data_IF_530362781748
#
_entry.id   IF_530362781748
#
_cell.length_a   1.000
_cell.length_b   1.000
_cell.length_c   1.000
_cell.angle_alpha   90.00
_cell.angle_beta   90.00
_cell.angle_gamma   90.00
#
_symmetry.space_group_name_H-M   'P 1'
#
loop_
_entity.id
_entity.type
_entity.pdbx_description
1 polymer ?
#
# COMPACT_ATOMS: atom_id res chain seq x y z
N UNK A 1 74.66 -71.22 -5.57
CA UNK A 1 73.29 -70.87 -5.89
C UNK A 1 73.47 -70.09 -4.70
N UNK A 2 73.12 -68.51 -5.78
CA UNK A 2 72.80 -67.16 -4.36
C UNK A 2 71.22 -67.15 -4.98
N UNK A 3 70.47 -66.71 -4.03
CA UNK A 3 69.39 -65.76 -3.97
C UNK A 3 69.16 -64.26 -4.02
N UNK A 4 68.55 -63.86 -4.92
CA UNK A 4 68.02 -62.55 -4.64
C UNK A 4 67.15 -62.31 -4.24
N UNK A 5 67.51 -61.25 -2.89
CA UNK A 5 66.59 -60.79 -2.62
C UNK A 5 65.73 -59.54 -3.19
N UNK A 6 64.66 -59.18 -3.73
CA UNK A 6 64.53 -57.79 -4.01
C UNK A 6 63.14 -57.08 -2.53
N UNK A 7 63.97 -55.37 -3.17
CA UNK A 7 63.21 -55.08 -1.64
C UNK A 7 61.51 -54.43 -2.89
N UNK A 8 60.91 -54.45 -1.96
CA UNK A 8 59.22 -53.97 -1.86
C UNK A 8 59.48 -52.99 -1.52
N UNK A 9 59.67 -51.67 -2.80
CA UNK A 9 59.16 -50.08 -2.41
C UNK A 9 57.48 -49.89 -2.33
N UNK A 10 57.35 -49.96 -0.84
CA UNK A 10 55.82 -49.20 -1.12
C UNK A 10 55.91 -47.77 -1.14
N UNK A 11 55.58 -47.49 -2.13
CA UNK A 11 54.70 -45.72 -2.30
C UNK A 11 53.49 -45.26 -1.87
N UNK A 12 53.59 -44.51 -0.57
CA UNK A 12 52.95 -43.91 -0.08
C UNK A 12 52.19 -42.71 -0.91
N UNK A 13 51.09 -42.77 -1.72
CA UNK A 13 50.68 -41.51 -2.51
C UNK A 13 49.94 -41.09 -1.50
N UNK A 14 50.08 -39.44 -1.54
CA UNK A 14 49.34 -38.75 -0.36
C UNK A 14 47.54 -38.39 -1.45
N UNK A 15 46.57 -39.01 -0.81
CA UNK A 15 45.27 -39.20 -1.21
C UNK A 15 45.17 -37.09 -0.43
N UNK A 16 45.10 -36.73 -1.66
CA UNK A 16 44.65 -35.10 -1.94
C UNK A 16 43.45 -35.45 -2.05
N UNK A 17 42.66 -34.90 -1.38
CA UNK A 17 41.44 -35.07 -1.03
C UNK A 17 40.75 -33.35 -1.81
N UNK A 18 40.65 -33.31 -2.95
CA UNK A 18 39.58 -32.33 -3.97
C UNK A 18 38.58 -31.76 -3.14
N UNK A 19 38.42 -31.28 -1.83
CA UNK A 19 37.35 -30.32 -1.68
C UNK A 19 36.73 -29.79 -2.99
N UNK A 20 35.93 -30.00 -3.60
CA UNK A 20 35.52 -28.88 -4.66
C UNK A 20 34.96 -27.88 -3.51
N UNK A 21 34.94 -26.63 -4.41
CA UNK A 21 34.41 -25.34 -3.68
C UNK A 21 33.34 -25.66 -3.71
N UNK A 22 32.58 -25.88 -2.49
CA UNK A 22 31.27 -25.29 -2.12
C UNK A 22 30.29 -24.00 -3.33
N UNK A 23 30.10 -24.02 -4.45
CA UNK A 23 29.71 -23.04 -5.12
C UNK A 23 28.64 -22.23 -4.23
N UNK A 24 29.36 -21.17 -3.90
CA UNK A 24 28.56 -19.84 -2.68
C UNK A 24 26.95 -19.74 -3.85
N UNK A 25 25.94 -20.12 -3.52
CA UNK A 25 24.39 -19.99 -3.70
C UNK A 25 24.40 -18.41 -3.73
N UNK A 26 24.38 -17.89 -5.27
CA UNK A 26 23.92 -16.10 -5.22
C UNK A 26 22.83 -16.19 -4.30
N UNK A 27 22.66 -15.10 -3.51
CA UNK A 27 21.49 -14.64 -3.07
C UNK A 27 19.81 -14.68 -3.84
N UNK A 28 19.33 -15.34 -3.29
CA UNK A 28 17.62 -15.57 -4.53
C UNK A 28 16.76 -14.37 -3.91
N UNK A 29 16.02 -13.57 -4.71
CA UNK A 29 15.43 -12.53 -4.67
C UNK A 29 14.04 -13.35 -3.46
N UNK A 30 13.48 -12.40 -2.97
CA UNK A 30 12.69 -12.53 -1.69
C UNK A 30 10.55 -11.87 -2.53
N UNK A 31 10.16 -13.02 -2.26
CA UNK A 31 8.75 -12.75 -2.82
C UNK A 31 8.07 -11.66 -2.36
N UNK A 32 7.87 -10.78 -4.13
CA UNK A 32 7.18 -9.70 -3.90
C UNK A 32 5.66 -9.02 -3.07
N UNK A 33 5.06 -10.41 -3.03
CA UNK A 33 3.80 -10.26 -1.82
C UNK A 33 3.96 -10.07 -1.00
N UNK A 34 5.58 -10.58 0.00
CA UNK A 34 6.16 -10.07 1.30
C UNK A 34 6.30 -8.68 1.50
N UNK A 35 6.53 -7.98 0.39
CA UNK A 35 7.13 -6.59 0.82
C UNK A 35 5.42 -5.76 0.91
N UNK A 36 4.21 -6.17 1.27
CA UNK A 36 3.11 -5.69 1.50
C UNK A 36 2.83 -4.95 0.87
N UNK A 37 2.37 -4.07 1.96
CA UNK A 37 1.80 -2.53 1.56
C UNK A 37 2.68 -1.47 0.66
N UNK A 38 3.75 -2.41 0.75
CA UNK A 38 5.14 -1.65 -0.44
C UNK A 38 5.26 -2.12 -1.52
N UNK A 39 4.48 -3.34 -2.11
CA UNK A 39 4.34 -3.71 -3.06
C UNK A 39 3.96 -3.31 -4.37
N UNK A 40 5.14 -2.83 -5.56
CA UNK A 40 3.78 -2.38 -6.32
C UNK A 40 3.36 -2.88 -7.24
N UNK A 41 2.19 -2.07 -8.36
CA UNK A 41 1.26 -3.07 -8.92
C UNK A 41 1.49 -3.24 -9.88
N UNK A 42 0.24 -4.62 -9.37
CA UNK A 42 0.60 -6.43 -9.89
C UNK A 42 -0.32 -6.27 -11.40
N UNK A 43 0.09 -5.92 -12.30
CA UNK A 43 -0.53 -5.64 -13.50
C UNK A 43 -0.77 -7.08 -14.10
N UNK A 44 -0.13 -8.16 -13.61
CA UNK A 44 -0.55 -9.55 -14.11
C UNK A 44 -1.69 -10.31 -13.74
N UNK A 45 -2.36 -9.48 -12.94
CA UNK A 45 -3.53 -10.31 -11.88
C UNK A 45 -4.72 -9.54 -12.18
N UNK A 46 -4.85 -9.10 -13.11
CA UNK A 46 -6.03 -7.79 -13.65
C UNK A 46 -6.78 -8.67 -14.36
N UNK A 47 -8.19 -8.58 -14.38
CA UNK A 47 -9.36 -9.17 -15.10
C UNK A 47 -9.55 -8.18 -16.59
N UNK A 48 -10.30 -9.03 -17.67
CA UNK A 48 -10.61 -8.10 -18.41
C UNK A 48 -11.37 -7.17 -18.37
N UNK A 49 -11.68 -5.93 -18.87
CA UNK A 49 -12.69 -5.23 -19.05
C UNK A 49 -13.82 -5.74 -18.76
N UNK A 50 -15.26 -5.43 -17.72
CA UNK A 50 -16.34 -6.07 -17.89
C UNK A 50 -17.45 -5.42 -19.23
N UNK A 51 -17.71 -6.78 -19.55
CA UNK A 51 -18.90 -6.41 -20.66
C UNK A 51 -20.42 -6.11 -19.92
N UNK A 52 -20.79 -5.11 -20.37
CA UNK A 52 -22.19 -4.53 -19.61
C UNK A 52 -23.13 -5.20 -20.81
N UNK A 53 -24.44 -5.33 -20.10
CA UNK A 53 -25.12 -5.65 -21.36
C UNK A 53 -25.55 -4.05 -22.06
N UNK A 54 -26.00 -4.49 -23.32
CA UNK A 54 -26.70 -3.46 -24.08
C UNK A 54 -27.46 -2.22 -24.03
N UNK A 55 -28.78 -2.90 -22.81
CA UNK A 55 -29.45 -1.93 -21.67
C UNK A 55 -28.66 -1.44 -20.59
N UNK A 56 -27.43 -1.43 -20.26
CA UNK A 56 -26.79 -0.52 -19.74
C UNK A 56 -25.61 0.04 -19.87
N UNK A 57 -26.04 1.36 -19.92
CA UNK A 57 -24.61 2.45 -20.57
C UNK A 57 -24.14 3.14 -19.28
N UNK A 58 -22.64 3.12 -19.61
CA UNK A 58 -21.69 4.02 -18.18
C UNK A 58 -22.31 5.25 -18.63
N UNK A 59 -22.50 5.98 -17.43
CA UNK A 59 -22.49 7.05 -17.44
C UNK A 59 -21.74 8.26 -16.20
N UNK A 60 -20.96 7.73 -15.59
CA UNK A 60 -20.34 7.90 -14.56
C UNK A 60 -19.46 7.23 -14.14
N UNK A 61 -18.12 7.51 -13.58
CA UNK A 61 -16.95 6.44 -13.23
C UNK A 61 -17.22 7.66 -11.75
N UNK A 62 -16.71 7.03 -10.22
CA UNK A 62 -15.73 7.38 -9.02
C UNK A 62 -14.59 6.75 -9.05
N UNK A 63 -13.79 7.12 -8.76
CA UNK A 63 -12.34 6.37 -8.77
C UNK A 63 -11.64 7.15 -7.45
N UNK A 64 -10.63 5.95 -6.80
CA UNK A 64 -10.41 6.30 -5.26
C UNK A 64 -8.91 5.91 -5.50
N UNK A 65 -8.01 6.04 -5.14
CA UNK A 65 -6.69 5.71 -5.95
C UNK A 65 -5.94 6.50 -4.11
N UNK A 66 -4.86 5.35 -4.37
CA UNK A 66 -3.89 5.50 -3.38
C UNK A 66 -2.47 5.93 -4.49
N UNK A 67 -1.50 6.76 -3.98
CA UNK A 67 -0.23 7.30 -4.40
C UNK A 67 0.48 5.72 -4.74
N UNK A 68 1.28 5.71 -6.41
CA UNK A 68 2.03 4.88 -6.73
C UNK A 68 3.31 4.45 -6.38
N UNK A 69 4.23 3.34 -6.53
CA UNK A 69 5.32 3.59 -6.25
C UNK A 69 6.70 4.62 -5.77
N UNK A 70 6.93 4.44 -5.31
CA UNK A 70 7.87 6.01 -4.33
C UNK A 70 8.87 5.38 -3.52
N UNK A 71 9.92 6.31 -3.60
CA UNK A 71 11.24 6.13 -2.51
C UNK A 71 10.42 5.88 -1.22
N UNK A 72 11.71 5.90 -0.19
CA UNK A 72 11.26 5.77 1.41
C UNK A 72 10.94 7.04 2.06
N UNK A 73 9.67 6.91 2.59
CA UNK A 73 9.37 8.21 3.10
C UNK A 73 10.11 9.35 3.56
N UNK A 74 11.38 9.20 4.08
CA UNK A 74 12.28 9.98 5.05
C UNK A 74 13.61 9.25 4.96
N UNK A 75 14.33 10.13 5.88
CA UNK A 75 16.08 9.88 6.08
C UNK A 75 15.18 9.40 7.67
N UNK A 76 14.16 8.97 8.18
CA UNK A 76 14.23 8.72 9.58
C UNK A 76 14.34 7.38 9.37
N UNK A 77 13.88 6.85 8.38
CA UNK A 77 13.27 5.39 8.06
C UNK A 77 14.65 4.04 8.11
N UNK A 78 15.81 4.76 7.76
CA UNK A 78 17.16 4.23 7.67
C UNK A 78 17.89 4.42 8.74
N UNK A 79 17.66 5.88 9.14
CA UNK A 79 18.79 6.08 10.16
C UNK A 79 18.84 5.80 11.83
N UNK A 80 17.93 4.63 12.59
CA UNK A 80 17.96 4.14 13.39
C UNK A 80 18.83 2.72 13.38
N UNK A 81 19.03 2.12 11.97
CA UNK A 81 19.34 0.93 11.45
C UNK A 81 21.21 1.93 11.06
N UNK A 82 21.42 2.53 10.38
CA UNK A 82 22.12 3.44 10.40
C UNK A 82 23.28 3.49 11.49
N UNK A 83 22.80 4.20 12.46
CA UNK A 83 23.27 4.28 13.28
C UNK A 83 23.62 2.92 14.52
N UNK A 84 23.01 2.58 14.43
CA UNK A 84 23.57 1.00 15.11
C UNK A 84 25.08 0.15 14.02
N UNK A 85 24.56 0.02 12.66
CA UNK A 85 25.72 -0.44 12.39
C UNK A 85 26.75 0.56 11.99
N UNK A 86 27.15 2.14 12.00
CA UNK A 86 27.86 3.13 12.44
C UNK A 86 29.04 2.18 13.50
N UNK A 87 27.81 2.52 14.89
CA UNK A 87 28.48 1.56 15.83
C UNK A 87 29.21 0.96 15.54
N UNK A 88 28.77 -0.33 15.25
CA UNK A 88 29.27 -1.66 15.38
C UNK A 88 30.10 -1.43 14.26
N UNK A 89 30.17 -1.04 13.15
CA UNK A 89 31.82 -0.62 11.71
C UNK A 89 32.69 -0.04 12.80
N UNK A 90 32.82 0.83 13.50
CA UNK A 90 33.51 1.77 14.15
C UNK A 90 34.48 0.85 15.65
N UNK A 91 33.52 0.05 15.80
CA UNK A 91 33.88 -0.65 16.94
C UNK A 91 34.69 -2.20 16.04
N UNK A 92 34.60 -2.17 15.04
CA UNK A 92 34.86 -3.57 14.10
C UNK A 92 34.07 -4.66 13.96
N UNK A 93 32.79 -4.70 15.07
CA UNK A 93 31.70 -5.79 15.29
C UNK A 93 30.63 -6.03 14.07
N UNK A 94 30.79 -5.43 12.23
CA UNK A 94 30.37 -5.93 11.62
C UNK A 94 30.73 -7.43 10.95
N UNK A 95 29.61 -8.17 10.75
CA UNK A 95 29.76 -9.26 9.87
C UNK A 95 29.87 -8.63 8.31
N UNK A 96 29.98 -9.76 7.05
CA UNK A 96 30.33 -9.40 5.90
C UNK A 96 28.70 -9.17 5.87
N UNK A 97 27.61 -9.53 6.27
CA UNK A 97 26.14 -9.33 5.77
C UNK A 97 25.90 -8.02 6.29
N UNK A 98 26.28 -7.60 7.57
CA UNK A 98 26.45 -6.30 7.99
C UNK A 98 26.91 -4.75 7.21
N UNK A 99 28.33 -5.34 6.93
CA UNK A 99 29.00 -4.38 6.12
C UNK A 99 27.83 -3.85 4.66
N UNK A 100 27.41 -5.65 3.90
CA UNK A 100 26.73 -5.06 2.77
C UNK A 100 25.05 -4.60 3.46
N UNK A 101 24.87 -4.80 4.16
CA UNK A 101 23.43 -4.06 4.58
C UNK A 101 23.84 -2.21 4.75
N UNK A 102 25.13 -2.11 5.59
CA UNK A 102 25.43 -0.65 5.77
C UNK A 102 25.60 0.01 4.55
N UNK A 103 25.89 -0.73 3.51
CA UNK A 103 26.16 -0.32 2.24
C UNK A 103 25.66 -0.30 1.44
N UNK A 104 24.36 -1.06 1.49
CA UNK A 104 22.63 -0.72 0.56
C UNK A 104 22.21 0.62 1.54
N UNK A 105 22.21 1.35 2.68
CA UNK A 105 21.75 2.19 3.40
C UNK A 105 22.52 3.23 2.76
N UNK A 106 23.90 3.18 2.33
CA UNK A 106 24.67 4.10 2.08
C UNK A 106 24.24 4.89 0.17
N UNK A 107 24.20 3.65 -0.15
CA UNK A 107 23.08 3.86 -1.84
C UNK A 107 22.02 4.10 -1.59
N UNK A 108 20.62 3.42 -0.40
CA UNK A 108 19.64 4.48 -0.72
C UNK A 108 20.10 5.93 0.02
N UNK A 109 20.41 6.47 0.92
CA UNK A 109 20.49 7.47 0.78
C UNK A 109 21.28 8.70 0.10
N UNK A 110 22.41 8.09 -1.06
CA UNK A 110 23.03 8.76 -1.91
C UNK A 110 21.92 9.09 -2.86
N UNK A 111 21.30 7.92 -3.32
CA UNK A 111 20.03 7.43 -4.25
C UNK A 111 18.98 8.78 -4.31
N UNK A 112 18.85 9.06 -2.95
CA UNK A 112 17.37 9.43 -2.78
C UNK A 112 17.79 10.92 -2.07
N UNK A 113 18.61 11.36 -2.07
CA UNK A 113 18.85 12.47 -0.89
C UNK A 113 17.78 13.48 -1.27
N UNK A 114 17.47 14.12 -2.52
CA UNK A 114 16.23 15.01 -2.88
C UNK A 114 15.21 14.63 -2.93
N UNK A 115 14.82 13.14 -3.10
CA UNK A 115 13.76 12.69 -3.52
C UNK A 115 12.65 11.37 -2.44
N UNK A 116 13.30 12.42 -1.18
CA UNK A 116 12.72 11.38 0.11
C UNK A 116 11.33 11.60 0.36
N UNK A 117 10.44 10.25 0.08
CA UNK A 117 8.59 10.13 -0.68
C UNK A 117 7.83 10.45 -1.81
N UNK A 118 8.88 11.12 -2.31
CA UNK A 118 8.51 11.48 -3.73
C UNK A 118 7.98 9.64 -4.80
N UNK A 119 7.23 10.36 -5.78
CA UNK A 119 6.94 9.05 -6.83
C UNK A 119 8.53 8.49 -7.08
N UNK A 120 8.58 7.54 -7.63
CA UNK A 120 10.11 6.81 -8.18
C UNK A 120 9.08 6.84 -9.73
N UNK A 121 10.43 6.09 -10.48
CA UNK A 121 10.17 5.78 -12.10
C UNK A 121 9.17 4.93 -12.29
N UNK A 122 9.18 3.89 -10.88
CA UNK A 122 8.41 2.76 -11.18
C UNK A 122 7.08 3.20 -10.96
N UNK A 123 6.46 4.00 -9.91
CA UNK A 123 5.47 5.01 -9.92
C UNK A 123 4.85 5.72 -10.95
N UNK A 124 5.54 6.20 -11.71
CA UNK A 124 5.34 6.91 -12.77
C UNK A 124 4.63 6.42 -13.66
N UNK A 125 5.11 5.03 -14.10
CA UNK A 125 4.75 3.69 -15.28
C UNK A 125 3.69 3.86 -14.56
N UNK A 126 3.74 3.28 -13.69
CA UNK A 126 2.77 2.45 -13.03
C UNK A 126 1.08 3.12 -13.30
N UNK A 127 0.99 5.08 -13.52
CA UNK A 127 0.20 5.62 -13.10
C UNK A 127 -0.03 6.01 -14.62
N UNK A 128 0.86 6.39 -15.59
CA UNK A 128 0.74 6.03 -16.70
C UNK A 128 0.08 4.89 -17.58
N UNK A 129 0.19 3.71 -16.39
CA UNK A 129 -0.65 2.81 -17.20
C UNK A 129 -2.05 2.60 -16.78
N UNK A 130 -2.18 3.04 -15.23
CA UNK A 130 -3.66 2.78 -14.49
C UNK A 130 -4.53 3.74 -15.72
N UNK A 131 -4.05 5.16 -15.79
CA UNK A 131 -4.73 5.86 -16.55
C UNK A 131 -5.25 5.80 -17.99
N UNK A 132 -4.16 4.72 -18.79
CA UNK A 132 -3.94 3.89 -20.10
C UNK A 132 -5.64 3.09 -19.97
N UNK A 133 -5.81 2.07 -18.76
CA UNK A 133 -6.34 1.07 -18.27
C UNK A 133 -7.46 1.85 -18.30
N UNK A 134 -7.69 2.63 -17.38
CA UNK A 134 -8.90 3.54 -16.81
C UNK A 134 -9.66 4.25 -18.05
N UNK A 135 -8.64 4.42 -19.30
CA UNK A 135 -9.20 4.91 -20.55
C UNK A 135 -10.08 3.72 -21.40
N UNK A 136 -9.13 2.90 -21.57
CA UNK A 136 -9.98 1.11 -22.22
C UNK A 136 -10.85 0.79 -21.29
N UNK A 137 -11.45 1.30 -20.24
CA UNK A 137 -12.43 0.51 -19.62
C UNK A 137 -13.64 0.85 -19.47
N UNK A 138 -13.69 2.55 -20.27
CA UNK A 138 -15.25 2.85 -20.14
C UNK A 138 -15.16 4.22 -21.25
N UNK A 139 -14.65 2.84 -22.34
CA UNK A 139 -14.33 3.91 -23.69
C UNK A 139 -15.42 4.73 -24.57
N UNK A 140 -16.69 4.37 -24.19
CA UNK A 140 -17.69 5.25 -24.06
C UNK A 140 -17.94 6.61 -23.49
N UNK A 141 -17.25 6.80 -22.22
CA UNK A 141 -16.92 7.89 -21.51
C UNK A 141 -15.96 8.78 -22.60
N UNK A 142 -14.68 8.20 -22.33
CA UNK A 142 -13.79 9.10 -22.15
C UNK A 142 -13.32 9.15 -23.89
N UNK A 143 -14.13 8.95 -24.87
CA UNK A 143 -13.86 9.44 -26.27
C UNK A 143 -14.75 10.56 -26.37
N UNK A 144 -15.73 10.92 -25.56
CA UNK A 144 -16.72 11.87 -25.40
C UNK A 144 -15.83 12.89 -25.46
N UNK A 145 -16.30 14.07 -26.13
CA UNK A 145 -15.46 16.00 -26.43
C UNK A 145 -16.19 16.52 -25.52
N UNK A 146 -15.46 17.30 -25.18
CA UNK A 146 -16.65 18.58 -23.63
C UNK A 146 -16.46 17.96 -22.46
N UNK A 147 -16.29 16.67 -22.05
CA UNK A 147 -16.45 15.77 -20.65
C UNK A 147 -15.58 16.37 -19.93
N UNK A 148 -16.17 16.50 -18.70
CA UNK A 148 -15.21 17.09 -17.40
C UNK A 148 -14.88 15.74 -16.51
N UNK A 149 -13.51 15.84 -16.28
CA UNK A 149 -12.68 15.15 -15.65
C UNK A 149 -12.39 15.42 -14.14
N UNK A 150 -13.01 15.62 -12.65
CA UNK A 150 -12.79 16.19 -11.40
C UNK A 150 -11.71 15.12 -10.67
N UNK A 151 -10.55 15.75 -10.11
CA UNK A 151 -9.38 15.14 -9.86
C UNK A 151 -9.22 15.73 -8.46
N UNK A 152 -9.18 15.48 -7.49
CA UNK A 152 -8.79 15.91 -5.86
C UNK A 152 -7.65 15.29 -5.22
N UNK A 153 -7.03 16.02 -5.05
CA UNK A 153 -5.67 14.77 -3.80
C UNK A 153 -5.36 15.62 -2.62
N UNK A 154 -4.97 14.86 -1.68
CA UNK A 154 -3.97 15.50 -0.71
C UNK A 154 -2.73 15.91 -0.76
N UNK A 155 -2.53 17.09 -0.21
CA UNK A 155 -1.15 18.49 -0.09
C UNK A 155 -0.07 17.33 -1.02
N UNK A 156 0.25 16.16 0.19
CA UNK A 156 1.20 15.26 -0.62
C UNK A 156 2.01 15.59 -1.50
N UNK A 157 3.54 15.34 -1.91
CA UNK A 157 3.93 15.66 -3.57
C UNK A 157 3.93 14.50 -4.25
N UNK A 158 3.74 13.34 -3.79
CA UNK A 158 3.94 11.78 -4.31
C UNK A 158 2.29 11.94 -4.55
N UNK A 159 1.29 11.71 -4.07
CA UNK A 159 -0.21 11.78 -4.23
C UNK A 159 -0.41 12.70 -5.30
N UNK A 160 -0.01 13.94 -5.44
CA UNK A 160 -0.37 15.42 -6.19
C UNK A 160 0.66 14.35 -7.53
N UNK A 161 1.50 14.04 -7.50
CA UNK A 161 2.46 13.77 -8.95
C UNK A 161 2.15 12.84 -9.56
N UNK A 162 0.95 11.69 -8.28
CA UNK A 162 -0.02 10.60 -8.80
C UNK A 162 -1.08 10.96 -9.38
N UNK A 163 -1.75 11.48 -9.12
CA UNK A 163 -2.54 12.58 -10.07
C UNK A 163 -2.87 12.97 -11.38
N UNK A 164 -1.85 13.83 -11.15
CA UNK A 164 -1.50 14.59 -12.74
C UNK A 164 -0.75 13.59 -13.74
N UNK A 165 0.12 12.50 -13.34
CA UNK A 165 0.59 11.37 -14.46
C UNK A 165 -0.68 10.67 -14.77
N UNK A 166 -1.83 10.05 -13.82
CA UNK A 166 -2.94 9.68 -14.18
C UNK A 166 -3.92 10.42 -14.82
N UNK A 167 -3.91 11.40 -14.88
CA UNK A 167 -5.05 12.42 -15.67
C UNK A 167 -4.11 13.02 -16.97
N UNK A 168 -2.73 13.06 -17.11
CA UNK A 168 -2.18 13.28 -17.70
C UNK A 168 -2.09 12.13 -19.22
N UNK A 169 -2.00 11.06 -18.70
CA UNK A 169 -2.20 9.53 -19.45
C UNK A 169 -3.45 9.89 -19.71
N UNK A 170 -4.59 9.99 -19.67
CA UNK A 170 -5.95 10.27 -20.02
C UNK A 170 -5.95 11.55 -21.29
N UNK A 171 -5.49 12.81 -20.97
CA UNK A 171 -5.73 14.24 -21.73
C UNK A 171 -4.47 13.26 -22.92
N UNK A 172 -3.75 12.67 -23.02
CA UNK A 172 -2.79 12.17 -24.39
C UNK A 172 -3.54 11.81 -24.94
N UNK A 173 -4.51 10.68 -24.48
CA UNK A 173 -5.36 9.93 -25.70
C UNK A 173 -6.56 10.52 -25.74
N UNK A 174 -7.26 11.87 -25.50
CA UNK A 174 -8.01 12.57 -25.94
C UNK A 174 -7.86 14.03 -25.35
N UNK A 175 -7.60 14.53 -26.30
CA UNK A 175 -7.32 16.27 -25.60
C UNK A 175 -8.27 16.82 -25.73
N UNK A 176 -9.72 16.41 -26.00
CA UNK A 176 -11.06 17.58 -25.78
C UNK A 176 -11.75 16.94 -24.24
N UNK A 177 -11.16 16.43 -23.36
CA UNK A 177 -11.08 15.90 -21.75
C UNK A 177 -10.73 17.51 -21.42
N UNK A 178 -11.52 17.92 -20.74
CA UNK A 178 -11.60 19.28 -19.57
C UNK A 178 -11.45 18.27 -17.89
N UNK A 179 -9.67 18.48 -17.59
CA UNK A 179 -9.55 17.79 -16.72
C UNK A 179 -9.40 19.43 -15.77
N UNK A 180 -10.09 18.79 -14.53
CA UNK A 180 -9.93 19.82 -13.31
C UNK A 180 -9.30 18.94 -12.16
N UNK A 181 -8.25 20.07 -11.63
CA UNK A 181 -7.57 19.21 -10.73
C UNK A 181 -7.49 19.97 -9.48
N UNK A 182 -7.38 19.57 -8.35
CA UNK A 182 -7.45 20.36 -7.28
C UNK A 182 -6.32 19.75 -6.04
N UNK A 183 -5.45 20.68 -5.06
CA UNK A 183 -5.17 19.48 -3.83
C UNK A 183 -4.77 20.78 -2.47
N UNK A 184 -4.47 19.68 -1.48
CA UNK A 184 -4.39 21.08 -0.64
C UNK A 184 -5.05 20.59 0.76
N UNK A 185 -4.42 20.99 1.99
CA UNK A 185 -5.53 20.85 3.34
C UNK A 185 -7.17 20.78 2.98
N UNK A 186 -7.56 21.15 2.52
CA UNK A 186 -9.68 21.54 2.27
C UNK A 186 -9.63 20.14 2.43
N UNK A 187 -8.54 18.88 1.69
CA UNK A 187 -9.32 17.76 1.11
C UNK A 187 -8.78 16.94 2.57
N UNK A 188 -8.44 17.19 3.58
CA UNK A 188 -7.57 16.55 4.62
C UNK A 188 -9.07 15.55 5.47
N UNK A 189 -9.98 16.46 5.76
CA UNK A 189 -11.47 15.88 6.07
C UNK A 189 -11.75 14.55 5.50
N UNK A 190 -11.78 14.62 4.16
CA UNK A 190 -12.04 13.66 3.10
C UNK A 190 -10.84 12.39 2.80
N UNK A 191 -9.48 12.99 2.29
CA UNK A 191 -8.62 11.90 1.99
C UNK A 191 -7.09 11.99 3.43
N UNK A 192 -7.50 12.19 4.07
CA UNK A 192 -6.55 12.18 5.30
C UNK A 192 -7.33 12.07 6.67
N UNK A 193 -8.54 11.83 6.99
CA UNK A 193 -9.44 11.54 8.10
C UNK A 193 -8.48 11.11 9.50
N UNK A 194 -7.35 10.10 8.65
CA UNK A 194 -6.43 9.34 10.00
C UNK A 194 -5.74 10.49 10.74
N UNK A 195 -5.48 11.80 9.96
CA UNK A 195 -4.87 12.92 10.87
C UNK A 195 -6.32 14.54 11.03
N UNK A 196 -7.32 14.08 10.38
CA UNK A 196 -8.20 15.35 10.18
C UNK A 196 -8.86 15.04 11.84
N UNK A 197 -9.31 13.49 12.42
CA UNK A 197 -10.40 13.10 13.36
C UNK A 197 -9.59 12.86 14.48
N UNK A 198 -9.70 13.38 15.72
CA UNK A 198 -9.24 13.54 16.59
C UNK A 198 -8.95 11.75 17.28
N UNK A 199 -9.92 11.31 17.35
CA UNK A 199 -10.15 9.81 18.05
C UNK A 199 -9.44 8.95 17.36
N UNK A 200 -9.72 9.30 16.10
CA UNK A 200 -9.14 8.09 15.47
C UNK A 200 -7.19 8.53 15.58
N UNK A 201 -7.39 9.63 14.90
CA UNK A 201 -6.01 10.03 15.05
C UNK A 201 -5.04 9.33 16.28
N UNK A 202 -5.54 9.90 17.33
CA UNK A 202 -5.09 9.39 18.38
C UNK A 202 -4.84 7.80 18.76
N UNK A 203 -6.42 7.21 18.64
CA UNK A 203 -6.24 5.70 18.53
C UNK A 203 -4.93 5.39 17.61
N UNK A 204 -4.52 5.09 16.48
CA UNK A 204 -3.57 5.41 15.38
C UNK A 204 -2.73 5.64 16.10
N UNK A 205 -1.92 6.38 16.67
CA UNK A 205 -0.64 6.50 17.55
C UNK A 205 0.03 6.19 18.62
N UNK A 206 -1.43 5.72 19.41
CA UNK A 206 -0.85 5.17 20.46
C UNK A 206 -2.36 4.38 21.00
N UNK A 207 -3.41 3.50 20.55
CA UNK A 207 -4.14 3.16 20.78
C UNK A 207 -4.32 1.42 21.25
N UNK A 208 -4.66 0.88 22.06
CA UNK A 208 -4.62 -0.56 22.54
C UNK A 208 -4.28 -1.70 21.81
N UNK A 209 -4.17 -1.21 20.39
CA UNK A 209 -3.37 -2.15 19.16
C UNK A 209 -1.87 -2.28 19.62
N UNK A 210 -1.30 -1.04 19.95
CA UNK A 210 -0.02 -1.27 20.28
C UNK A 210 0.81 -2.43 20.72
N UNK A 211 -0.04 -2.77 22.60
CA UNK A 211 0.15 -3.57 22.87
C UNK A 211 -0.22 -5.40 22.28
N UNK A 212 -1.09 -5.49 21.24
CA UNK A 212 -1.38 -6.43 20.85
C UNK A 212 -0.39 -6.54 19.87
N UNK A 213 0.20 -5.60 19.19
CA UNK A 213 1.51 -6.00 17.95
C UNK A 213 2.24 -5.81 18.70
N UNK A 214 2.48 -5.30 20.19
CA UNK A 214 4.12 -5.69 20.43
C UNK A 214 4.34 -7.45 20.70
N UNK A 215 2.54 -7.79 21.33
CA UNK A 215 3.01 -9.28 21.81
C UNK A 215 3.26 -10.32 20.29
N UNK A 216 2.63 -9.76 19.63
CA UNK A 216 2.80 -10.61 18.17
C UNK A 216 4.01 -10.71 17.30
N UNK A 217 4.64 -9.39 17.78
CA UNK A 217 6.40 -9.23 17.19
C UNK A 217 7.44 -9.90 18.41
N UNK A 218 6.85 -10.04 19.10
CA UNK A 218 7.67 -11.02 20.35
C UNK A 218 7.61 -12.47 20.38
N UNK A 219 6.33 -12.73 20.19
CA UNK A 219 6.03 -14.15 19.15
C UNK A 219 6.74 -14.62 18.10
N UNK A 220 6.55 -13.72 17.27
CA UNK A 220 6.97 -13.92 15.83
C UNK A 220 7.79 -13.72 15.22
N UNK A 221 8.03 -12.62 15.14
CA UNK A 221 9.43 -11.65 14.71
C UNK A 221 10.88 -12.31 15.42
N UNK A 222 11.58 -13.11 14.18
CA UNK A 222 13.04 -13.55 14.35
C UNK A 222 13.50 -12.56 14.57
N UNK A 223 15.09 -12.50 15.79
CA UNK A 223 15.89 -12.21 16.05
C UNK A 223 16.84 -11.98 15.24
N UNK A 224 17.21 -13.34 14.81
CA UNK A 224 18.47 -13.72 13.82
C UNK A 224 18.78 -13.33 12.55
N UNK A 225 17.68 -12.07 11.52
CA UNK A 225 18.30 -11.37 10.69
C UNK A 225 18.86 -9.96 11.04
N UNK A 226 18.55 -9.78 11.91
CA UNK A 226 19.38 -8.55 12.79
C UNK A 226 20.48 -9.29 13.52
N UNK A 227 20.92 -10.04 14.52
CA UNK A 227 21.59 -10.91 14.88
C UNK A 227 22.85 -11.13 13.89
N UNK A 228 22.76 -11.40 12.65
CA UNK A 228 23.53 -11.91 11.50
C UNK A 228 24.14 -10.61 10.84
N UNK A 229 23.95 -9.05 11.11
CA UNK A 229 24.36 -8.09 11.25
C UNK A 229 25.49 -8.21 11.73
N UNK A 230 25.94 -8.53 13.03
CA UNK A 230 26.71 -8.62 13.91
C UNK A 230 27.81 -9.52 14.08
N UNK A 231 28.60 -9.78 14.00
CA UNK A 231 30.20 -10.85 14.29
C UNK A 231 29.66 -11.71 16.14
N UNK A 232 30.68 -12.02 16.26
CA UNK A 232 29.95 -13.45 17.30
C UNK A 232 29.96 -12.52 19.07
N UNK A 233 30.10 -11.03 18.81
CA UNK A 233 29.52 -10.54 20.17
C UNK A 233 28.47 -9.50 19.92
N UNK A 234 27.32 -10.62 19.09
CA UNK A 234 26.30 -9.96 18.55
C UNK A 234 25.39 -9.59 20.24
N UNK A 235 24.52 -8.80 20.02
CA UNK A 235 23.67 -8.28 21.31
C UNK A 235 22.60 -9.16 21.34
N UNK A 236 22.36 -10.31 22.85
CA UNK A 236 21.71 -11.08 23.12
C UNK A 236 20.35 -10.52 23.80
N UNK A 237 20.19 -9.33 23.52
CA UNK A 237 18.92 -8.46 23.83
C UNK A 237 17.81 -9.16 22.50
N UNK A 238 17.02 -10.10 22.60
CA UNK A 238 16.20 -10.78 21.91
C UNK A 238 14.79 -9.57 21.12
N UNK A 239 14.63 -9.00 21.96
CA UNK A 239 13.20 -7.75 21.98
C UNK A 239 13.98 -6.52 20.56
N UNK A 240 15.39 -6.22 21.41
CA UNK A 240 15.60 -5.00 20.51
C UNK A 240 16.42 -5.42 19.40
N UNK A 241 16.51 -6.70 19.37
CA UNK A 241 16.78 -7.58 17.86
C UNK A 241 15.76 -8.05 16.92
N UNK A 242 14.83 -7.89 17.39
CA UNK A 242 13.59 -8.34 16.98
C UNK A 242 12.85 -6.50 16.02
N UNK A 243 13.04 -5.70 16.99
CA UNK A 243 12.99 -4.84 16.74
C UNK A 243 13.80 -3.97 15.64
N UNK A 244 14.70 -4.33 15.69
CA UNK A 244 15.91 -4.04 14.72
C UNK A 244 15.65 -4.92 13.25
N UNK A 245 14.92 -6.15 13.53
CA UNK A 245 14.80 -6.72 12.69
C UNK A 245 13.44 -6.35 11.91
N UNK A 246 12.45 -5.46 12.32
CA UNK A 246 11.18 -4.92 11.44
C UNK A 246 11.71 -3.50 11.15
N UNK A 247 12.54 -2.76 11.63
CA UNK A 247 13.12 -1.88 11.00
C UNK A 247 14.10 -1.67 9.49
N UNK A 248 14.63 -3.26 9.48
CA UNK A 248 15.68 -3.67 8.57
C UNK A 248 14.42 -4.17 7.54
N UNK A 249 13.31 -4.74 8.03
CA UNK A 249 12.46 -4.78 6.90
C UNK A 249 11.76 -4.10 6.26
N UNK A 250 11.00 -2.96 7.04
CA UNK A 250 10.50 -1.91 6.91
C UNK A 250 11.70 -0.73 5.73
N UNK A 251 12.86 -1.06 5.89
CA UNK A 251 14.06 -0.19 4.29
C UNK A 251 13.77 -0.90 3.56
N UNK A 252 13.48 -2.58 3.64
CA UNK A 252 14.38 -3.44 2.48
C UNK A 252 12.95 -3.07 0.97
N UNK A 253 12.08 -3.65 2.18
CA UNK A 253 10.17 -4.02 1.57
C UNK A 253 9.80 -2.79 0.63
N UNK A 254 10.64 -1.70 0.66
CA UNK A 254 10.51 -0.19 -0.22
C UNK A 254 11.39 -0.52 -1.39
N UNK A 255 12.65 -1.54 -1.75
CA UNK A 255 13.53 -1.91 -2.66
C UNK A 255 13.25 -1.47 -3.95
N UNK A 256 11.52 -2.65 -4.09
CA UNK A 256 11.49 -2.65 -5.01
C UNK A 256 10.75 -1.21 -6.16
N UNK A 257 10.23 -0.55 -4.96
CA UNK A 257 8.82 0.46 -5.20
C UNK A 257 10.42 1.74 -5.49
N UNK A 258 11.41 1.67 -4.82
CA UNK A 258 12.10 2.77 -5.25
C UNK A 258 13.16 2.73 -6.57
N UNK A 259 12.79 1.71 -7.14
CA UNK A 259 13.78 1.10 -8.20
C UNK A 259 15.15 0.55 -7.98
N UNK A 260 15.45 0.21 -6.50
CA UNK A 260 16.35 -0.65 -6.53
C UNK A 260 16.19 -2.32 -6.75
N UNK A 261 17.55 -2.74 -6.36
CA UNK A 261 17.58 -4.21 -6.43
C UNK A 261 16.07 -4.49 -5.39
N UNK A 262 16.13 -5.92 -5.88
CA UNK A 262 15.04 -6.95 -4.75
C UNK A 262 15.75 -7.17 -3.44
N UNK A 263 15.10 -7.44 -2.23
CA UNK A 263 15.59 -7.74 -1.40
C UNK A 263 15.64 -9.39 -1.80
N UNK A 264 16.88 -9.62 -0.91
CA UNK A 264 17.27 -11.05 -1.14
C UNK A 264 17.89 -12.10 0.08
N UNK A 265 17.90 -13.24 -0.14
CA UNK A 265 17.98 -13.84 1.08
C UNK A 265 19.24 -13.96 1.57
N UNK A 266 20.16 -12.69 1.24
CA UNK A 266 21.35 -12.58 2.10
C UNK A 266 20.91 -12.50 3.72
N UNK A 267 20.13 -11.63 3.64
CA UNK A 267 19.44 -10.47 4.86
C UNK A 267 18.14 -11.87 5.68
N UNK A 268 17.21 -11.88 4.70
CA UNK A 268 16.42 -13.13 5.27
C UNK A 268 16.01 -13.86 4.93
N UNK A 269 15.83 -15.35 5.46
CA UNK A 269 15.36 -16.62 4.89
C UNK A 269 14.03 -15.65 4.11
N UNK A 270 13.59 -16.65 3.53
CA UNK A 270 11.93 -16.56 2.95
C UNK A 270 10.97 -16.24 4.34
N UNK A 271 10.90 -17.46 4.83
CA UNK A 271 10.10 -17.42 5.75
C UNK A 271 10.15 -16.41 6.81
N UNK A 272 11.83 -15.89 7.55
CA UNK A 272 11.60 -14.71 8.42
C UNK A 272 11.09 -13.21 8.05
N UNK A 273 11.36 -13.31 6.48
CA UNK A 273 10.95 -12.13 5.89
C UNK A 273 9.12 -12.43 5.60
N UNK A 274 8.67 -13.52 5.37
CA UNK A 274 7.18 -13.48 5.72
C UNK A 274 6.80 -13.51 7.40
N UNK A 275 7.54 -14.11 7.97
CA UNK A 275 6.99 -13.63 9.76
C UNK A 275 7.30 -11.83 9.74
N UNK A 276 8.01 -10.98 9.38
CA UNK A 276 8.24 -9.41 9.41
C UNK A 276 6.94 -8.95 8.64
N UNK A 277 6.39 -9.47 7.43
CA UNK A 277 5.69 -9.36 6.78
C UNK A 277 3.90 -9.72 7.44
N UNK A 278 4.11 -10.50 7.90
CA UNK A 278 2.85 -10.93 9.04
C UNK A 278 2.53 -10.01 10.00
N UNK A 279 3.82 -9.70 10.62
CA UNK A 279 3.73 -8.55 11.83
C UNK A 279 2.92 -6.91 11.02
N UNK A 280 3.80 -6.98 9.86
CA UNK A 280 3.25 -5.69 9.00
C UNK A 280 1.76 -5.42 8.48
N UNK A 281 1.59 -6.86 8.18
CA UNK A 281 -0.60 -6.67 7.69
C UNK A 281 -1.10 -6.85 9.06
N UNK A 282 -0.65 -7.48 9.84
CA UNK A 282 -1.70 -7.35 11.15
C UNK A 282 -1.23 -5.65 11.71
N UNK A 283 -0.43 -4.97 12.06
CA UNK A 283 -0.39 -3.21 12.33
C UNK A 283 -1.09 -3.03 11.19
N UNK A 284 -1.59 -2.91 10.16
CA UNK A 284 -2.30 -1.91 8.95
C UNK A 284 -3.49 -2.70 8.99
N UNK A 285 -3.83 -3.92 9.63
CA UNK A 285 -4.98 -4.19 9.73
C UNK A 285 -5.63 -3.78 11.58
N UNK A 286 -4.86 -4.00 12.66
CA UNK A 286 -5.41 -3.23 13.39
C UNK A 286 -5.54 -1.55 13.77
N UNK A 287 -4.75 -0.80 12.88
CA UNK A 287 -4.69 0.69 12.77
C UNK A 287 -5.25 1.15 11.71
N UNK A 288 -5.95 0.65 11.06
CA UNK A 288 -6.78 1.37 9.26
C UNK A 288 -7.97 0.16 8.85
N UNK A 289 -8.51 -0.19 9.73
CA UNK A 289 -9.44 -1.26 9.43
C UNK A 289 -10.66 -1.21 11.02
N UNK A 290 -11.60 -0.98 10.56
CA UNK A 290 -13.03 -1.36 11.81
C UNK A 290 -12.98 -2.85 12.31
N UNK A 291 -12.42 -2.66 13.66
CA UNK A 291 -12.05 -3.81 14.25
C UNK A 291 -12.43 -3.70 15.69
N UNK A 292 -12.68 -4.55 16.64
CA UNK A 292 -12.95 -4.69 18.24
C UNK A 292 -12.33 -3.44 19.36
N UNK A 293 -10.79 -3.29 18.87
CA UNK A 293 -10.30 -2.30 18.93
C UNK A 293 -10.11 -0.57 18.82
N UNK A 294 -11.04 -0.82 17.69
CA UNK A 294 -11.18 0.86 16.24
C UNK A 294 -12.32 0.84 16.74
N UNK A 295 -13.39 1.61 17.50
CA UNK A 295 -14.49 1.71 16.96
C UNK A 295 -14.56 3.53 16.31
N UNK A 296 -12.94 3.92 15.65
CA UNK A 296 -13.46 5.23 15.17
C UNK A 296 -13.27 5.38 14.16
N UNK A 297 -12.91 4.28 13.37
CA UNK A 297 -12.13 3.90 11.85
C UNK A 297 -13.42 4.61 11.09
N UNK A 298 -14.46 3.57 10.94
CA UNK A 298 -15.71 3.75 9.69
C UNK A 298 -16.70 5.21 10.15
N UNK A 299 -16.51 5.87 11.17
CA UNK A 299 -16.94 7.12 11.53
C UNK A 299 -15.83 8.10 10.71
N UNK A 300 -14.85 7.82 10.38
CA UNK A 300 -13.52 8.84 10.28
C UNK A 300 -14.00 8.90 8.87
N UNK A 301 -13.96 7.89 8.13
CA UNK A 301 -14.01 7.82 6.77
C UNK A 301 -15.33 8.01 5.59
N UNK A 302 -16.53 8.27 6.79
CA UNK A 302 -17.70 8.74 6.34
C UNK A 302 -17.66 9.69 5.38
N UNK A 303 -17.12 10.60 5.89
CA UNK A 303 -17.14 12.00 4.78
C UNK A 303 -16.60 11.80 3.17
N UNK A 304 -15.47 10.95 3.48
CA UNK A 304 -15.32 10.60 1.92
C UNK A 304 -16.65 9.70 1.24
N UNK A 305 -16.93 8.75 2.05
CA UNK A 305 -18.36 8.04 1.50
C UNK A 305 -19.18 9.02 1.00
N UNK A 306 -20.10 9.52 2.24
CA UNK A 306 -21.13 10.75 1.55
C UNK A 306 -20.45 11.52 0.44
N UNK A 307 -19.25 12.32 0.15
CA UNK A 307 -19.02 12.90 -0.38
C UNK A 307 -18.78 11.94 -2.28
N UNK A 308 -18.51 10.70 -2.03
CA UNK A 308 -18.64 9.77 -3.60
C UNK A 308 -19.79 9.79 -3.83
N UNK A 309 -20.79 9.61 -2.83
CA UNK A 309 -22.08 9.63 -3.01
C UNK A 309 -22.73 10.75 -3.24
N UNK A 310 -22.78 12.16 -3.22
CA UNK A 310 -22.95 13.16 -3.64
C UNK A 310 -22.50 13.78 -4.72
N UNK A 311 -21.22 13.50 -4.76
CA UNK A 311 -20.61 13.80 -6.55
C UNK A 311 -21.14 12.82 -7.58
N UNK A 312 -21.73 11.77 -7.52
CA UNK A 312 -22.27 10.97 -8.14
C UNK A 312 -23.65 10.93 -8.54
N UNK A 313 -24.15 11.52 -7.36
CA UNK A 313 -25.46 11.94 -7.67
C UNK A 313 -25.68 12.88 -8.35
N UNK A 314 -24.77 13.80 -8.27
CA UNK A 314 -25.07 15.05 -8.81
C UNK A 314 -24.25 14.84 -10.29
N UNK A 315 -23.33 14.09 -10.86
CA UNK A 315 -23.27 13.68 -11.91
C UNK A 315 -24.11 13.40 -13.01
N UNK A 316 -24.91 12.12 -11.84
CA UNK A 316 -25.64 11.30 -12.63
C UNK A 316 -27.67 11.86 -13.30
N UNK A 317 -27.65 13.40 -12.16
CA UNK A 317 -28.92 13.94 -12.72
C UNK A 317 -28.53 14.72 -13.54
N UNK A 318 -27.45 14.86 -14.26
CA UNK A 318 -26.95 15.85 -15.82
C UNK A 318 -26.87 17.32 -14.96
N UNK A 319 -26.64 17.42 -13.40
CA UNK A 319 -26.62 18.56 -13.26
C UNK A 319 -25.47 19.65 -13.37
N UNK A 320 -24.46 18.31 -13.98
CA UNK A 320 -22.54 18.61 -14.08
C UNK A 320 -22.67 18.18 -15.46
N UNK A 321 -21.51 18.37 -16.04
CA UNK A 321 -20.78 17.75 -17.29
C UNK A 321 -19.78 16.40 -16.99
N UNK A 322 -19.61 16.49 -15.60
CA UNK A 322 -18.60 15.87 -15.07
C UNK A 322 -19.06 13.95 -15.05
N UNK A 323 -17.75 13.32 -16.08
CA UNK A 323 -18.21 11.77 -16.29
C UNK A 323 -17.04 11.48 -15.45
N UNK A 324 -16.22 11.90 -14.69
CA UNK A 324 -15.56 10.92 -13.70
C UNK A 324 -15.12 12.05 -12.70
N UNK A 325 -14.99 11.37 -11.14
CA UNK A 325 -14.17 12.08 -10.01
C UNK A 325 -13.19 11.17 -9.41
N UNK A 326 -12.11 11.92 -9.34
CA UNK A 326 -10.80 10.91 -8.61
C UNK A 326 -10.22 11.30 -7.47
N UNK A 327 -10.36 10.89 -6.52
CA UNK A 327 -9.73 10.82 -5.14
C UNK A 327 -8.81 10.19 -4.99
N UNK A 328 -7.64 11.34 -4.55
CA UNK A 328 -6.02 10.27 -4.66
C UNK A 328 -5.94 10.92 -3.07
N UNK A 329 -4.87 9.25 -2.60
CA UNK A 329 -5.34 9.16 -1.09
C UNK A 329 -3.90 8.10 -0.74
N UNK A 330 -4.08 7.72 0.38
CA UNK A 330 -2.78 7.10 0.76
C UNK A 330 -3.44 5.90 0.91
N UNK A 331 -2.44 4.37 1.60
CA UNK A 331 -3.25 3.18 1.79
C UNK A 331 -4.01 3.36 3.17
N UNK A 332 -3.84 4.68 3.79
CA UNK A 332 -4.82 5.03 5.51
C UNK A 332 -5.75 6.04 4.89
N UNK A 333 -5.88 6.43 3.53
CA UNK A 333 -7.11 6.49 3.16
C UNK A 333 -8.28 5.20 2.78
N UNK A 334 -7.29 4.47 1.89
CA UNK A 334 -7.97 3.31 0.98
C UNK A 334 -8.62 2.49 1.98
N UNK A 335 -7.80 1.74 3.19
CA UNK A 335 -8.34 0.88 3.77
C UNK A 335 -9.45 0.79 4.99
N UNK A 336 -9.39 1.88 5.29
CA UNK A 336 -10.41 2.39 6.21
C UNK A 336 -12.02 2.46 5.19
N UNK A 337 -11.80 3.17 3.90
CA UNK A 337 -12.81 3.09 3.03
C UNK A 337 -13.30 1.52 2.73
N UNK A 338 -12.36 0.79 2.17
CA UNK A 338 -12.32 -0.38 1.76
C UNK A 338 -13.19 -1.75 2.59
N UNK A 339 -12.72 -1.60 4.19
CA UNK A 339 -12.91 -2.06 5.10
C UNK A 339 -14.37 -1.95 5.68
N UNK A 340 -14.69 -0.55 5.72
CA UNK A 340 -16.18 -0.06 6.25
C UNK A 340 -17.13 -0.27 4.75
N UNK A 341 -16.71 -0.38 3.92
CA UNK A 341 -17.78 -0.27 2.27
C UNK A 341 -17.57 -2.06 2.43
N UNK A 342 -17.07 -2.80 3.63
CA UNK A 342 -16.89 -4.47 3.39
C UNK A 342 -16.77 -4.85 1.64
N UNK A 343 -15.44 -4.58 0.74
CA UNK A 343 -15.62 -4.71 -0.28
C UNK A 343 -14.97 -6.12 -0.05
N UNK A 344 -14.94 -7.12 -0.96
CA UNK A 344 -14.63 -8.44 -1.34
C UNK A 344 -13.18 -8.80 -0.90
N UNK A 345 -12.45 -9.37 0.52
CA UNK A 345 -11.66 -9.55 0.99
C UNK A 345 -10.52 -8.52 1.83
N UNK A 346 -11.58 -6.94 1.94
CA UNK A 346 -11.42 -6.35 2.48
C UNK A 346 -12.01 -5.61 4.00
N UNK A 347 -12.41 -6.55 4.60
CA UNK A 347 -13.02 -6.66 5.83
C UNK A 347 -12.57 -8.04 6.47
N UNK A 348 -11.98 -8.09 7.69
CA UNK A 348 -11.92 -9.09 8.91
C UNK A 348 -12.56 -8.84 9.58
N UNK A 349 -13.52 -9.82 10.40
CA UNK A 349 -13.91 -9.87 11.71
C UNK A 349 -13.07 -10.70 12.23
N UNK A 350 -12.15 -10.88 13.52
CA UNK A 350 -11.52 -11.83 14.06
C UNK A 350 -10.48 -11.23 15.14
N UNK A 351 -10.60 -11.94 16.40
CA UNK A 351 -9.76 -12.68 17.61
C UNK A 351 -8.51 -12.88 17.49
N UNK A 352 -8.43 -14.12 16.46
CA UNK A 352 -6.86 -14.98 16.07
C UNK A 352 -6.16 -14.17 15.40
N UNK A 353 -5.42 -13.41 15.72
CA UNK A 353 -4.33 -12.84 14.99
C UNK A 353 -3.67 -13.61 14.06
N UNK A 354 -3.23 -14.80 14.16
CA UNK A 354 -2.54 -15.88 13.70
C UNK A 354 -2.71 -15.93 12.43
N UNK A 355 -4.14 -16.45 11.83
CA UNK A 355 -4.82 -16.76 10.74
C UNK A 355 -5.21 -15.58 10.27
N UNK A 356 -5.32 -14.90 10.79
CA UNK A 356 -5.49 -12.98 9.93
C UNK A 356 -5.07 -13.09 8.16
N UNK A 357 -3.79 -13.66 7.99
CA UNK A 357 -3.47 -13.47 6.64
C UNK A 357 -4.21 -14.36 5.81
N UNK A 358 -4.67 -15.59 6.21
CA UNK A 358 -5.92 -15.88 5.59
C UNK A 358 -6.63 -15.35 4.95
N UNK A 359 -7.30 -14.52 5.76
CA UNK A 359 -8.58 -13.68 5.11
C UNK A 359 -8.34 -12.17 4.66
N UNK A 360 -7.66 -11.99 5.10
CA UNK A 360 -7.43 -10.35 4.64
C UNK A 360 -5.17 -9.91 4.36
N UNK A 361 -4.87 -9.56 3.26
CA UNK A 361 -3.83 -9.64 2.56
C UNK A 361 -3.79 -7.98 2.14
N UNK A 362 -2.74 -7.35 3.25
CA UNK A 362 -2.52 -6.07 2.76
C UNK A 362 -1.70 -5.73 1.09
N UNK A 363 -0.69 -6.74 0.63
CA UNK A 363 -0.23 -6.66 -0.36
C UNK A 363 -1.64 -6.86 -1.78
N UNK A 364 -2.86 -7.53 -1.29
CA UNK A 364 -4.15 -7.49 -2.22
C UNK A 364 -5.28 -6.20 -2.06
N UNK A 365 -4.92 -5.92 -1.08
CA UNK A 365 -5.83 -4.79 -0.73
C UNK A 365 -5.49 -3.35 -1.36
N UNK A 366 -4.30 -2.91 -0.99
CA UNK A 366 -3.96 -1.77 -1.02
C UNK A 366 -2.18 -1.96 -1.48
N UNK A 367 -1.79 -2.25 -2.63
CA UNK A 367 -0.95 -2.57 -3.38
C UNK A 367 0.00 -0.64 -3.90
N UNK A 368 0.94 -0.11 -3.84
CA UNK A 368 1.19 0.85 -4.36
C UNK A 368 0.20 0.81 -5.38
N UNK A 369 -0.28 2.26 -5.56
CA UNK A 369 -1.00 2.92 -7.29
C UNK A 369 -2.30 1.99 -6.68
N UNK A 370 -2.84 1.16 -5.80
CA UNK A 370 -3.95 0.67 -5.44
C UNK A 370 -5.57 1.34 -5.93
N UNK A 371 -6.71 0.98 -5.73
CA UNK A 371 -7.51 1.86 -6.58
C UNK A 371 -8.75 1.01 -6.79
N UNK A 372 -9.85 1.78 -6.92
CA UNK A 372 -11.26 1.49 -6.51
C UNK A 372 -11.89 2.28 -7.75
N UNK A 373 -12.18 1.60 -8.88
CA UNK A 373 -12.88 2.15 -9.66
C UNK A 373 -14.89 1.65 -9.58
N UNK A 374 -15.98 2.70 -9.57
CA UNK A 374 -17.30 2.62 -9.50
C UNK A 374 -17.94 3.48 -10.27
N UNK A 375 -18.06 2.25 -11.60
CA UNK A 375 -18.68 2.69 -12.82
C UNK A 375 -20.26 2.09 -12.67
N UNK A 376 -20.82 3.85 -13.07
CA UNK A 376 -22.16 4.03 -13.03
C UNK A 376 -22.51 3.68 -14.16
N UNK A 377 -24.00 2.81 -14.35
CA UNK A 377 -24.91 2.47 -15.32
C UNK A 377 -26.27 2.69 -14.76
N UNK A 378 -26.31 3.61 -16.87
CA UNK A 378 -27.68 4.20 -16.63
C UNK A 378 -28.61 2.83 -17.55
N UNK A 379 -30.09 2.37 -16.91
CA UNK A 379 -30.75 1.26 -17.67
C UNK A 379 -31.54 1.52 -18.58
N UNK A 380 -32.00 1.47 -20.04
CA UNK A 380 -33.07 2.47 -20.72
C UNK A 380 -34.11 2.64 -20.10
N UNK A 381 -34.46 1.93 -19.08
CA UNK A 381 -35.73 2.50 -17.96
C UNK A 381 -35.20 3.97 -17.07
N UNK A 382 -33.73 4.36 -16.92
CA UNK A 382 -32.98 5.44 -16.62
C UNK A 382 -32.99 5.18 -15.16
N UNK A 383 -33.36 3.50 -14.75
CA UNK A 383 -32.59 3.15 -13.41
C UNK A 383 -30.74 3.09 -13.02
N UNK A 384 -30.37 3.71 -12.09
CA UNK A 384 -29.01 2.77 -11.82
C UNK A 384 -28.16 1.98 -11.19
N UNK A 385 -27.78 1.67 -12.06
CA UNK A 385 -26.76 0.45 -11.72
C UNK A 385 -25.21 0.65 -11.29
N UNK A 386 -24.80 0.24 -10.43
CA UNK A 386 -23.37 -0.07 -10.49
C UNK A 386 -22.64 -1.26 -10.71
N UNK A 387 -21.09 -1.20 -10.63
CA UNK A 387 -19.92 -2.18 -11.15
C UNK A 387 -18.90 -1.82 -10.44
N UNK A 388 -18.55 -2.65 -9.73
CA UNK A 388 -17.01 -2.36 -8.98
C UNK A 388 -15.77 -2.62 -9.47
N UNK A 389 -14.47 -2.25 -9.73
CA UNK A 389 -13.46 -3.11 -10.07
C UNK A 389 -12.15 -2.10 -8.72
N UNK A 390 -11.61 -3.37 -7.95
CA UNK A 390 -10.58 -3.29 -6.96
C UNK A 390 -9.43 -3.88 -7.80
N UNK A 391 -8.49 -2.54 -7.84
CA UNK A 391 -7.01 -2.91 -8.08
C UNK A 391 -7.05 -3.98 -9.47
N UNK A 392 -7.92 -3.57 -10.66
CA UNK A 392 -8.31 -4.21 -11.61
C UNK A 392 -8.68 -5.45 -11.67
N UNK A 393 -9.31 -5.57 -10.54
CA UNK A 393 -9.93 -7.35 -10.56
C UNK A 393 -11.81 -6.53 -10.40
N UNK A 394 -12.80 -7.01 -11.03
CA UNK A 394 -14.29 -6.89 -11.02
C UNK A 394 -14.83 -7.74 -9.87
N UNK A 395 -15.02 -6.52 -8.65
CA UNK A 395 -15.88 -7.65 -7.81
C UNK A 395 -16.88 -7.17 -8.01
N UNK A 396 -17.99 -7.35 -6.74
CA UNK A 396 -19.10 -7.49 -6.10
C UNK A 396 -19.04 -6.18 -4.95
N UNK A 397 -19.80 -4.97 -4.97
CA UNK A 397 -20.03 -3.67 -4.00
C UNK A 397 -19.69 -4.60 -2.54
N UNK A 398 -20.14 -5.53 -2.09
CA UNK A 398 -19.24 -6.33 -0.86
C UNK A 398 -19.32 -7.43 -1.15
N UNK A 399 -19.09 -8.15 -0.02
CA UNK A 399 -19.11 -9.92 -0.19
C UNK A 399 -20.60 -10.47 0.24
N UNK A 400 -21.01 -11.30 -0.82
CA UNK A 400 -21.99 -12.25 -1.22
C UNK A 400 -23.47 -11.31 -2.39
N UNK A 401 -23.16 -9.86 -2.74
CA UNK A 401 -23.55 -9.37 -3.44
C UNK A 401 -23.53 -9.98 -4.97
N UNK A 402 -24.68 -9.16 -6.08
CA UNK A 402 -24.40 -9.46 -7.42
C UNK A 402 -23.33 -8.32 -7.79
N UNK A 403 -22.07 -8.68 -9.18
CA UNK A 403 -21.68 -7.61 -9.68
C UNK A 403 -21.76 -6.23 -9.98
N UNK A 404 -23.12 -6.57 -10.21
CA UNK A 404 -24.15 -5.27 -11.28
C UNK A 404 -24.88 -5.33 -10.00
N UNK A 405 -25.41 -4.14 -9.31
CA UNK A 405 -26.36 -3.28 -8.43
C UNK A 405 -27.19 -2.42 -8.61
N UNK A 406 -28.73 -2.19 -8.18
CA UNK A 406 -28.69 -0.68 -7.91
C UNK A 406 -28.62 0.03 -7.10
N UNK A 407 -27.50 1.49 -7.58
CA UNK A 407 -27.43 2.22 -6.95
C UNK A 407 -27.98 2.62 -5.72
N UNK A 408 -29.20 2.67 -5.22
CA UNK A 408 -29.82 3.09 -4.11
C UNK A 408 -29.21 2.33 -2.98
N UNK A 409 -29.49 0.33 -3.23
CA UNK A 409 -29.12 -0.28 -2.51
C UNK A 409 -28.06 -0.27 -1.76
N UNK A 410 -26.74 0.32 -3.05
CA UNK A 410 -25.42 0.15 -2.62
C UNK A 410 -25.25 1.77 -1.63
N UNK A 411 -26.27 2.35 -1.23
CA UNK A 411 -25.92 3.63 -0.84
C UNK A 411 -26.50 3.46 0.71
N UNK A 412 -27.86 2.67 0.33
CA UNK A 412 -28.04 2.60 1.52
C UNK A 412 -27.32 1.39 2.43
N UNK A 413 -26.80 0.25 1.64
CA UNK A 413 -25.92 -0.85 2.42
C UNK A 413 -24.59 0.15 3.08
N UNK A 414 -24.21 1.43 2.31
CA UNK A 414 -22.93 1.77 2.93
C UNK A 414 -23.66 2.27 3.69
N UNK A 415 -24.51 3.73 4.26
CA UNK A 415 -24.89 3.64 5.02
C UNK A 415 -25.31 3.28 6.45
N UNK A 416 -25.52 2.25 6.29
CA UNK A 416 -26.48 1.33 6.97
C UNK A 416 -24.97 0.83 7.88
N UNK A 417 -23.93 0.14 6.82
CA UNK A 417 -22.56 -0.46 7.72
C UNK A 417 -21.47 0.74 8.23
N UNK A 418 -21.85 1.96 8.13
CA UNK A 418 -21.17 3.02 8.66
C UNK A 418 -21.89 3.13 10.24
N UNK A 419 -23.00 3.19 10.63
CA UNK A 419 -24.04 3.14 11.47
C UNK A 419 -23.88 2.10 12.38
N UNK A 420 -23.30 0.53 12.10
CA UNK A 420 -23.07 -0.59 12.19
C UNK A 420 -21.73 -0.54 13.22
N UNK A 421 -21.13 0.36 12.70
CA UNK A 421 -19.16 0.39 12.89
C UNK A 421 -18.86 1.35 13.69
N UNK A 422 -20.15 2.24 14.19
CA UNK A 422 -19.54 3.40 14.61
C UNK A 422 -19.68 2.91 15.97
N UNK A 423 -19.51 4.25 16.87
CA UNK A 423 -19.89 3.80 18.71
C UNK A 423 -21.22 4.30 18.56
N UNK A 424 -22.06 3.76 20.07
CA UNK A 424 -23.19 4.41 20.17
C UNK A 424 -23.24 5.68 20.51
N UNK A 425 -23.80 6.37 20.17
CA UNK A 425 -23.98 8.20 20.42
C UNK A 425 -24.33 8.79 19.12
N UNK A 426 -23.90 9.68 19.23
CA UNK A 426 -24.65 10.93 18.48
C UNK A 426 -23.89 11.02 16.91
N UNK A 427 -23.19 10.09 16.65
CA UNK A 427 -21.93 10.74 15.65
C UNK A 427 -20.97 11.65 15.06
N UNK A 428 -21.57 12.65 16.14
CA UNK A 428 -20.56 13.64 15.86
C UNK A 428 -18.95 13.50 16.34
N UNK A 429 -18.05 13.55 15.20
CA UNK A 429 -16.94 13.06 15.00
C UNK A 429 -16.17 14.37 14.79
N UNK A 430 -15.30 14.70 16.03
CA UNK A 430 -15.06 16.28 16.30
C UNK A 430 -13.72 16.26 14.96
N UNK A 431 -14.04 17.11 14.14
CA UNK A 431 -12.49 17.53 13.06
C UNK A 431 -11.57 18.43 13.70
N UNK A 432 -10.59 18.01 13.70
CA UNK A 432 -9.37 19.12 13.97
C UNK A 432 -9.46 19.87 12.91
N UNK A 433 -10.04 21.13 12.82
CA UNK A 433 -9.39 22.76 12.43
C UNK A 433 -8.11 22.40 12.07
N UNK A 434 -7.89 22.51 10.60
CA UNK A 434 -6.63 22.90 10.27
C UNK A 434 -6.29 24.55 10.23
N UNK A 435 -4.86 24.99 10.29
CA UNK A 435 -4.81 26.50 10.80
C UNK A 435 -5.05 27.10 9.08
N UNK A 436 -5.35 26.18 8.30
CA UNK A 436 -5.76 27.12 6.92
C UNK A 436 -7.13 27.36 6.86
N UNK A 437 -8.04 26.37 7.69
CA UNK A 437 -9.44 26.87 7.65
C UNK A 437 -9.62 28.05 8.28
N UNK A 438 -9.09 28.82 8.99
CA UNK A 438 -8.66 29.95 9.67
C UNK A 438 -8.41 31.61 9.24
N UNK A 439 -8.16 31.07 7.44
CA UNK A 439 -7.82 32.31 6.92
C UNK A 439 -8.30 32.29 5.50
N UNK A 440 -10.35 32.79 6.28
CA UNK A 440 -10.73 33.60 4.54
C UNK A 440 -10.58 34.94 4.64
N UNK A 441 -9.54 35.63 4.29
CA UNK A 441 -9.92 36.81 3.27
C UNK A 441 -11.03 37.12 2.76
N UNK A 442 -12.01 37.70 3.84
CA UNK A 442 -13.03 38.74 3.07
C UNK A 442 -12.50 39.31 1.82
N UNK A 443 -12.32 38.46 0.47
CA UNK A 443 -12.09 39.48 -1.06
C UNK A 443 -13.77 40.10 -0.95
N UNK A 444 -13.83 41.64 -0.73
CA UNK A 444 -14.60 42.71 -1.42
C UNK A 444 -14.76 42.25 -3.07
N UNK A 445 -14.86 42.14 -3.73
CA UNK A 445 -14.94 42.34 -4.81
C UNK A 445 -15.29 44.11 -4.79
N UNK A 446 -14.24 45.04 -5.42
CA UNK A 446 -14.53 46.16 -5.86
C UNK A 446 -14.98 46.29 -7.62
#
# INVERSE_FOLDING_TARGET
MHKFLLPIIYTLLPLLSLAAPCKAVSPAPLPASFDGSMMPYDFAVTDPAPVFPDSLKPVHVSYVARHGARFLSSPKTIASVEKELYKAATERRLSPEGDAFFSLLKQINDSTADRWGLLSKVGIAEEERLGKDMYDLVPSLMKRKGTRLNSISTYVPRVIMTMYQFNHSLERRNQHLEVYTSSGHQYDSLLRCFHAFNDYAQYRDSGAWVEVYDRFVDKHVPAAPAQRLFGKEADNNKHKLRKLTMEMYNIVQGCRAAGFAPPTTRWFTVDEYRQCYLASNLKHWLRNTPNALDPWCAPATSMLIERIIADADAAIANDTDTIFNGYFGHAETLLPLFSTLNLPGCYADTDDYDSLNESWKLEDITPLGANLAIIFLRSDSGRIYTAFRLNGCNISPWSGASQIMPWEEVKDYWRERIRSLSPEGDGSVDIIETPAARQRPHVRML
#
